data_IF_641775937674
#
_entry.id   IF_641775937674
#
_cell.length_a   1.000
_cell.length_b   1.000
_cell.length_c   1.000
_cell.angle_alpha   90.00
_cell.angle_beta   90.00
_cell.angle_gamma   90.00
#
_symmetry.space_group_name_H-M   'P 1'
#
loop_
_entity.id
_entity.type
_entity.pdbx_description
1 polymer ?
#
# COMPACT_ATOMS: atom_id res chain seq x y z
N UNK A 1 7.18 -12.49 27.65
CA UNK A 1 6.86 -11.44 25.76
C UNK A 1 5.50 -12.14 25.31
N UNK A 2 5.01 -10.72 24.73
CA UNK A 2 3.58 -11.65 24.05
C UNK A 2 4.33 -11.87 22.58
N UNK A 3 3.78 -12.81 21.47
CA UNK A 3 3.73 -12.64 20.31
C UNK A 3 2.56 -12.70 19.63
N UNK A 4 2.61 -11.88 18.50
CA UNK A 4 1.57 -11.26 17.61
C UNK A 4 1.94 -11.81 16.21
N UNK A 5 1.21 -12.64 15.43
CA UNK A 5 1.23 -13.02 14.61
C UNK A 5 0.47 -11.96 13.78
N UNK A 6 0.64 -11.93 12.52
CA UNK A 6 -0.27 -11.02 11.59
C UNK A 6 0.18 -11.77 10.32
N UNK A 7 -1.42 -13.08 9.29
CA UNK A 7 -1.73 -13.41 8.52
C UNK A 7 -2.06 -12.56 7.57
N UNK A 8 -0.94 -12.69 6.20
CA UNK A 8 -1.40 -11.89 5.20
C UNK A 8 -0.34 -10.13 5.17
N UNK A 9 0.22 -10.38 4.12
CA UNK A 9 1.44 -9.28 3.55
C UNK A 9 0.84 -8.27 2.52
N UNK A 10 -0.52 -7.63 2.50
CA UNK A 10 -1.45 -6.87 1.78
C UNK A 10 -1.11 -6.26 2.44
N UNK A 11 -1.58 -4.37 2.18
CA UNK A 11 -0.89 -3.20 2.68
C UNK A 11 -1.86 -3.17 4.26
N UNK A 12 -2.50 -3.81 4.36
CA UNK A 12 -3.43 -3.89 5.58
C UNK A 12 -2.43 -4.83 6.90
N UNK A 13 -1.76 -5.81 6.43
CA UNK A 13 -0.58 -7.05 7.05
C UNK A 13 0.15 -5.99 7.57
N UNK A 14 0.99 -5.70 6.44
CA UNK A 14 1.90 -4.55 6.28
C UNK A 14 1.73 -3.38 7.52
N UNK A 15 0.89 -2.90 7.20
CA UNK A 15 0.56 -1.73 8.00
C UNK A 15 1.07 -2.02 9.47
N UNK A 16 -0.26 -3.08 9.78
CA UNK A 16 -0.06 -3.43 11.17
C UNK A 16 0.99 -4.00 11.76
N UNK A 17 2.05 -4.67 10.92
CA UNK A 17 3.09 -5.13 11.32
C UNK A 17 4.06 -3.88 11.32
N UNK A 18 4.33 -2.73 10.82
CA UNK A 18 4.94 -1.52 10.75
C UNK A 18 4.73 -1.22 12.28
N UNK A 19 3.23 -0.91 12.52
CA UNK A 19 2.68 -0.59 13.45
C UNK A 19 3.36 -0.99 14.75
N UNK A 20 3.38 -2.80 14.92
CA UNK A 20 3.85 -3.29 16.16
C UNK A 20 5.38 -3.34 16.05
N UNK A 21 5.93 -3.26 15.15
CA UNK A 21 7.40 -2.89 15.24
C UNK A 21 8.13 -1.64 15.87
N UNK A 22 6.97 -0.37 14.97
CA UNK A 22 7.83 0.88 15.92
C UNK A 22 7.46 0.93 17.31
N UNK A 23 6.10 -0.07 17.97
CA UNK A 23 6.11 -0.23 19.65
C UNK A 23 6.74 -1.10 20.32
N UNK A 24 7.51 -2.53 19.28
CA UNK A 24 8.77 -3.09 19.75
C UNK A 24 10.04 -2.40 19.51
N UNK A 25 10.38 -1.20 19.14
CA UNK A 25 11.75 -0.33 18.90
C UNK A 25 11.13 0.99 20.35
N UNK A 26 9.97 1.06 20.92
CA UNK A 26 10.00 1.79 21.66
C UNK A 26 9.95 0.98 23.09
N UNK A 27 10.33 -0.04 22.99
CA UNK A 27 10.34 -0.81 24.71
C UNK A 27 9.05 -1.54 24.63
N UNK A 28 8.05 -1.79 23.93
CA UNK A 28 6.66 -2.82 24.35
C UNK A 28 7.44 -4.35 24.13
N UNK A 29 7.07 -5.50 24.99
CA UNK A 29 7.46 -6.90 25.51
C UNK A 29 6.63 -7.40 24.24
N UNK A 30 6.91 -7.42 23.06
CA UNK A 30 6.23 -7.83 21.91
C UNK A 30 7.28 -8.66 20.74
N UNK A 31 6.99 -9.87 20.28
CA UNK A 31 6.93 -10.21 19.05
C UNK A 31 6.18 -10.00 17.78
N UNK A 32 6.74 -10.03 16.99
CA UNK A 32 5.97 -9.76 15.51
C UNK A 32 6.12 -10.67 14.34
N UNK A 33 5.35 -11.33 13.59
CA UNK A 33 5.87 -12.37 12.85
C UNK A 33 4.51 -11.83 11.81
N UNK A 34 5.25 -11.81 10.36
CA UNK A 34 4.07 -11.70 9.28
C UNK A 34 4.28 -12.76 8.52
N UNK A 35 3.58 -13.12 8.18
CA UNK A 35 2.70 -14.65 7.02
C UNK A 35 2.73 -13.98 5.83
N UNK A 36 3.32 -14.41 4.87
CA UNK A 36 2.48 -14.11 3.65
C UNK A 36 2.55 -15.82 2.92
N UNK A 37 1.37 -16.20 2.23
CA UNK A 37 0.83 -17.47 1.73
C UNK A 37 1.42 -17.13 0.45
N UNK A 38 1.69 -16.02 -0.39
CA UNK A 38 2.36 -15.77 -1.68
C UNK A 38 3.24 -15.77 -2.17
N UNK A 39 4.01 -15.54 -3.01
CA UNK A 39 5.34 -15.72 -3.18
C UNK A 39 6.36 -13.88 -3.09
N UNK A 40 5.15 -13.13 -3.10
CA UNK A 40 5.56 -11.35 -2.63
C UNK A 40 4.85 -11.00 -1.37
N UNK A 41 5.21 -10.00 -0.61
CA UNK A 41 4.46 -8.84 -0.08
C UNK A 41 3.54 -8.19 -1.29
N UNK A 42 2.60 -7.32 -0.32
CA UNK A 42 2.03 -5.97 -1.47
C UNK A 42 0.59 -6.63 -1.66
N UNK A 43 0.02 -7.72 -1.88
CA UNK A 43 -1.46 -8.17 -2.30
C UNK A 43 -2.05 -8.07 -3.29
N UNK A 44 -2.90 -7.10 -3.15
CA UNK A 44 -3.58 -6.57 -4.60
C UNK A 44 -3.01 -5.29 -4.93
N UNK A 45 -1.70 -5.08 -4.54
CA UNK A 45 -1.01 -3.79 -5.03
C UNK A 45 0.07 -4.60 -5.94
N UNK A 46 0.39 -4.04 -6.88
CA UNK A 46 1.50 -4.51 -7.63
C UNK A 46 1.51 -3.47 -9.27
N UNK A 47 2.68 -3.31 -9.37
CA UNK A 47 3.15 -2.52 -10.51
C UNK A 47 3.71 -3.48 -11.53
N UNK A 48 3.56 -3.18 -12.97
CA UNK A 48 4.26 -4.25 -14.15
C UNK A 48 4.60 -3.00 -14.52
N UNK A 49 6.16 -3.36 -15.00
CA UNK A 49 6.82 -2.71 -16.33
C UNK A 49 6.82 -3.15 -17.52
N UNK A 50 6.59 -2.95 -18.56
CA UNK A 50 6.29 -3.39 -19.92
C UNK A 50 6.59 -2.66 -20.69
N UNK A 51 7.60 -2.82 -22.21
CA UNK A 51 7.85 -2.07 -23.20
C UNK A 51 7.48 -0.47 -22.96
N UNK A 52 8.17 -0.05 -21.46
CA UNK A 52 8.63 1.65 -21.44
C UNK A 52 7.44 2.03 -20.82
N UNK A 53 6.11 1.24 -20.44
CA UNK A 53 5.00 1.46 -19.91
C UNK A 53 5.32 0.75 -18.15
N UNK A 54 4.38 2.03 -17.19
CA UNK A 54 4.28 1.83 -15.97
C UNK A 54 2.51 0.84 -15.87
N UNK A 55 2.00 -0.02 -15.45
CA UNK A 55 0.89 -0.47 -15.22
C UNK A 55 0.76 -1.12 -14.18
N UNK A 56 -0.39 -0.26 -13.31
CA UNK A 56 -0.79 -0.81 -12.33
C UNK A 56 -2.03 -1.82 -12.80
N UNK A 57 -1.61 -2.84 -11.41
CA UNK A 57 -2.30 -3.95 -11.57
C UNK A 57 -3.69 -3.68 -10.40
N UNK A 58 -3.80 -3.09 -9.21
CA UNK A 58 -4.37 -2.65 -8.86
C UNK A 58 -4.58 -1.32 -7.99
N UNK A 59 -5.00 -1.16 -7.16
CA UNK A 59 -4.98 0.24 -6.30
C UNK A 59 -3.69 0.96 -6.93
N UNK A 60 -4.31 2.40 -7.16
CA UNK A 60 -2.99 3.52 -7.71
C UNK A 60 -3.03 4.36 -7.10
N UNK A 61 -4.15 4.67 -6.51
CA UNK A 61 -4.38 6.30 -5.49
C UNK A 61 -5.10 5.81 -4.53
N UNK A 62 -5.08 6.89 -3.48
CA UNK A 62 -5.99 7.17 -2.40
C UNK A 62 -6.26 8.97 -1.98
N UNK A 63 -7.29 8.38 -1.33
CA UNK A 63 -7.92 9.94 -0.85
C UNK A 63 -7.41 10.87 0.24
N UNK A 64 -6.52 11.96 -0.13
CA UNK A 64 -5.63 12.82 0.02
C UNK A 64 -6.61 13.58 1.54
N UNK A 65 -8.00 13.20 1.71
CA UNK A 65 -9.12 13.36 2.72
C UNK A 65 -9.02 13.06 3.61
N UNK A 66 -8.21 12.14 3.67
CA UNK A 66 -8.14 10.89 4.76
C UNK A 66 -6.67 11.17 4.86
N UNK A 67 -6.11 11.28 6.10
CA UNK A 67 -4.93 11.48 6.48
C UNK A 67 -3.74 10.13 6.66
N UNK A 68 -4.25 9.38 6.85
CA UNK A 68 -3.50 7.94 7.51
C UNK A 68 -2.36 7.48 6.50
N UNK A 69 -2.78 7.47 5.04
CA UNK A 69 -1.77 7.09 3.70
C UNK A 69 -0.76 7.99 3.93
N UNK A 70 -0.87 9.19 4.03
CA UNK A 70 0.13 10.43 4.08
C UNK A 70 0.75 10.55 5.05
N UNK A 71 0.36 10.09 6.33
CA UNK A 71 1.08 10.59 7.40
C UNK A 71 2.22 9.21 7.42
N UNK A 72 1.84 8.10 7.26
CA UNK A 72 2.59 6.38 6.73
C UNK A 72 2.99 6.76 5.67
N UNK A 73 3.23 7.45 5.09
CA UNK A 73 4.17 7.67 3.78
C UNK A 73 4.93 8.85 4.16
N UNK A 74 4.74 9.83 5.29
CA UNK A 74 5.90 10.46 5.95
C UNK A 74 6.44 9.64 7.07
N UNK A 75 6.41 9.09 7.60
CA UNK A 75 6.82 8.29 8.75
C UNK A 75 7.74 7.46 7.70
N UNK A 76 7.68 6.86 6.64
CA UNK A 76 8.96 5.89 5.75
C UNK A 76 9.64 6.60 5.12
N UNK A 77 9.47 8.00 4.85
CA UNK A 77 10.60 8.37 4.66
C UNK A 77 10.26 9.20 3.10
N UNK A 78 8.55 8.69 2.42
CA UNK A 78 8.52 8.99 1.15
C UNK A 78 7.65 9.56 0.70
N UNK A 79 7.18 10.58 2.02
CA UNK A 79 6.67 11.13 1.67
C UNK A 79 6.51 12.44 0.19
N UNK A 80 7.61 12.67 -0.20
CA UNK A 80 8.05 13.55 -1.36
C UNK A 80 7.70 12.78 -2.18
N UNK A 81 7.80 11.36 -2.35
CA UNK A 81 7.41 10.77 -3.59
C UNK A 81 5.82 10.65 -4.14
N UNK A 82 4.92 11.36 -3.24
CA UNK A 82 3.34 11.42 -3.07
C UNK A 82 2.95 12.56 -4.55
N UNK A 83 2.69 11.90 -5.54
CA UNK A 83 2.40 12.76 -6.87
C UNK A 83 0.62 13.05 -6.94
N UNK A 84 0.17 14.48 -7.52
CA UNK A 84 -0.96 14.53 -7.20
C UNK A 84 -1.79 14.04 -8.48
N UNK A 85 -2.46 13.95 -8.80
CA UNK A 85 -3.67 13.51 -9.64
C UNK A 85 -3.17 14.61 -11.43
N UNK A 86 -2.82 14.19 -12.37
CA UNK A 86 -2.78 15.10 -13.92
C UNK A 86 -4.28 15.91 -13.67
N UNK A 87 -4.07 17.34 -13.89
CA UNK A 87 -5.36 18.01 -14.15
C UNK A 87 -5.82 18.22 -14.98
N UNK A 88 -4.64 17.87 -16.46
CA UNK A 88 -4.81 17.61 -17.90
C UNK A 88 -5.64 16.64 -18.49
N UNK A 89 -5.28 15.43 -17.53
CA UNK A 89 -5.42 13.54 -18.09
C UNK A 89 -7.31 13.80 -18.09
N UNK A 90 -7.60 13.04 -19.04
CA UNK A 90 -8.98 12.42 -18.84
C UNK A 90 -9.43 11.77 -17.70
N UNK A 91 -10.87 11.96 -17.31
CA UNK A 91 -11.45 11.32 -16.38
C UNK A 91 -11.66 9.59 -16.07
N UNK A 92 -12.03 9.12 -15.38
CA UNK A 92 -12.07 8.01 -15.44
C UNK A 92 -13.28 7.32 -16.51
N UNK A 93 -12.27 6.18 -16.66
CA UNK A 93 -13.15 5.40 -17.87
C UNK A 93 -13.57 4.03 -17.45
N UNK A 94 -14.97 3.77 -17.47
CA UNK A 94 -15.32 2.62 -17.11
C UNK A 94 -15.44 1.92 -18.62
N UNK A 95 -15.07 0.29 -18.62
CA UNK A 95 -15.87 -0.65 -19.64
C UNK A 95 -17.15 -0.99 -19.38
N UNK A 96 -17.60 -0.82 -20.25
CA UNK A 96 -19.05 -1.58 -20.32
C UNK A 96 -19.55 -2.19 -21.31
N UNK A 97 -20.16 -3.39 -21.28
CA UNK A 97 -20.96 -3.77 -22.57
C UNK A 97 -20.38 -3.76 -24.05
N UNK A 98 -18.61 -3.63 -24.33
CA UNK A 98 -17.89 -3.48 -25.08
C UNK A 98 -17.33 -1.90 -25.65
N UNK A 99 -17.73 -0.76 -24.40
CA UNK A 99 -17.56 0.48 -24.86
C UNK A 99 -16.90 0.82 -23.16
N UNK A 100 -15.97 2.11 -23.99
CA UNK A 100 -15.71 2.97 -22.68
C UNK A 100 -16.44 3.99 -22.56
N UNK A 101 -17.38 4.30 -21.19
CA UNK A 101 -17.48 5.22 -21.08
C UNK A 101 -17.13 6.31 -19.73
#
# INVERSE_FOLDING_TARGET
MKKIIVIGGGIAGLAAAYRIQNEISAGAPLECSLLEGGERFGGKIATEKSEGFVIERGPDSFISQKPAAIRLCQQLGIGDHLVGTNPGAPSTYVYNGGKLV
#
